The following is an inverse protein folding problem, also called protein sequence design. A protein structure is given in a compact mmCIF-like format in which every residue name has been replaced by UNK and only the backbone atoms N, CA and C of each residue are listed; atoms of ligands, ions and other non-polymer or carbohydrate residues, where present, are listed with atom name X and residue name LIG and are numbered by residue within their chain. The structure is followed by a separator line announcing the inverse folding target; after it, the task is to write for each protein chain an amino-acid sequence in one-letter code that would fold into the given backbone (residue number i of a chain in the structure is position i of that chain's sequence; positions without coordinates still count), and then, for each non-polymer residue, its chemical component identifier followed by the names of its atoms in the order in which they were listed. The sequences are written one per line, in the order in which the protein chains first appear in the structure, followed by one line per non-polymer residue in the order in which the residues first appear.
data_IF_153105949435
#
_entry.id   IF_153105949435
#
_cell.length_a   1.000
_cell.length_b   1.000
_cell.length_c   1.000
_cell.angle_alpha   90.00
_cell.angle_beta   90.00
_cell.angle_gamma   90.00
#
_symmetry.space_group_name_H-M   'P 1'
#
loop_
_entity.id
_entity.type
_entity.pdbx_description
1 polymer ?
#
# COMPACT_ATOMS: atom_id res chain seq x y z
N UNK A 1 -2.05 6.24 14.97
CA UNK A 1 -2.04 6.25 13.32
C UNK A 1 -2.88 7.69 13.56
N UNK A 2 -2.23 8.26 12.34
CA UNK A 2 -2.58 9.71 12.24
C UNK A 2 -3.03 9.55 10.67
N UNK A 3 -4.82 10.07 11.09
CA UNK A 3 -5.14 10.25 9.21
C UNK A 3 -4.12 11.32 8.32
N UNK A 4 -4.17 11.17 7.18
CA UNK A 4 -3.56 11.25 6.51
C UNK A 4 -3.48 11.88 4.83
N UNK A 5 -3.91 13.07 4.44
CA UNK A 5 -4.30 12.96 2.69
C UNK A 5 -2.59 13.31 1.93
N UNK A 6 -2.48 12.88 0.89
CA UNK A 6 -1.12 12.91 0.47
C UNK A 6 -1.88 13.22 -0.91
N UNK A 7 -0.64 13.76 -1.16
CA UNK A 7 -0.54 13.69 -3.41
C UNK A 7 0.17 13.34 -4.06
N UNK A 8 0.45 13.22 -5.17
CA UNK A 8 1.75 12.94 -5.69
C UNK A 8 1.42 13.52 -7.31
N UNK A 9 1.60 14.71 -7.89
CA UNK A 9 1.85 14.83 -9.21
C UNK A 9 2.89 14.20 -10.04
N UNK A 10 2.50 14.21 -11.43
CA UNK A 10 2.75 13.20 -12.28
C UNK A 10 4.02 14.15 -12.95
N UNK A 11 5.45 13.62 -12.67
CA UNK A 11 6.34 14.53 -13.07
C UNK A 11 7.17 13.56 -14.59
N UNK A 12 6.09 13.02 -15.30
CA UNK A 12 5.86 12.53 -16.40
C UNK A 12 6.46 13.67 -17.56
N UNK A 13 6.66 13.59 -19.02
CA UNK A 13 6.26 14.57 -19.90
C UNK A 13 4.94 15.00 -20.11
N UNK A 14 4.05 14.17 -19.79
CA UNK A 14 2.56 14.49 -19.93
C UNK A 14 2.14 15.92 -19.24
N UNK A 15 2.80 15.45 -17.82
CA UNK A 15 2.60 17.08 -16.96
C UNK A 15 3.49 17.96 -17.66
N UNK A 16 5.05 18.12 -17.38
CA UNK A 16 6.11 19.10 -18.30
C UNK A 16 5.40 19.57 -19.69
N UNK A 17 5.17 18.91 -20.17
CA UNK A 17 5.26 19.35 -21.76
C UNK A 17 3.25 19.14 -22.39
N UNK A 18 2.69 18.95 -21.55
CA UNK A 18 1.34 19.10 -21.94
C UNK A 18 0.52 20.66 -22.67
N UNK A 19 0.45 20.73 -23.62
CA UNK A 19 -0.28 21.69 -24.64
C UNK A 19 -2.01 21.91 -24.10
N UNK A 20 -2.45 20.68 -23.18
CA UNK A 20 -4.13 20.29 -23.23
C UNK A 20 -4.05 21.34 -22.04
N UNK A 21 -3.54 22.21 -20.95
CA UNK A 21 -4.04 22.91 -19.63
C UNK A 21 -4.76 22.19 -18.51
N UNK A 22 -4.36 20.77 -18.37
CA UNK A 22 -4.68 20.51 -16.85
C UNK A 22 -3.71 19.26 -16.44
N UNK A 23 -2.93 19.50 -15.40
CA UNK A 23 -2.46 18.45 -15.14
C UNK A 23 -2.66 17.45 -13.86
N UNK A 24 -2.14 16.42 -14.03
CA UNK A 24 -2.72 15.19 -13.46
C UNK A 24 -1.81 15.28 -11.86
N UNK A 25 -3.01 14.36 -11.19
CA UNK A 25 -2.39 14.15 -9.34
C UNK A 25 -3.22 12.85 -9.47
N UNK A 26 -2.50 12.50 -8.50
CA UNK A 26 -2.60 11.07 -7.19
C UNK A 26 -2.89 11.94 -6.23
N UNK A 27 -4.22 11.68 -5.31
CA UNK A 27 -4.66 12.17 -3.97
C UNK A 27 -5.07 11.12 -3.50
N UNK A 28 -4.51 10.71 -2.06
CA UNK A 28 -4.79 9.47 -1.61
C UNK A 28 -5.27 10.27 0.10
N UNK A 29 -5.70 8.88 0.91
CA UNK A 29 -6.11 9.88 2.23
C UNK A 29 -6.32 8.07 2.88
N UNK A 30 -5.48 8.17 3.95
CA UNK A 30 -4.91 6.51 4.78
C UNK A 30 -4.67 7.29 5.94
N UNK A 31 -3.76 6.36 6.86
CA UNK A 31 -3.13 6.34 8.38
C UNK A 31 -1.40 6.20 8.13
N UNK A 32 -1.25 6.92 8.83
CA UNK A 32 0.51 7.01 9.21
C UNK A 32 0.78 6.27 10.32
N UNK A 33 1.17 5.75 10.45
CA UNK A 33 1.85 4.64 11.70
C UNK A 33 2.85 5.50 12.11
N UNK A 34 2.37 5.83 13.35
CA UNK A 34 3.27 7.18 13.99
C UNK A 34 4.77 6.19 15.01
N UNK A 35 4.53 5.04 14.54
CA UNK A 35 6.09 4.03 15.54
C UNK A 35 6.59 3.78 14.17
N UNK A 36 6.47 3.12 13.29
CA UNK A 36 7.34 3.23 12.25
C UNK A 36 7.16 3.87 11.03
N UNK A 37 6.44 4.91 10.66
CA UNK A 37 6.38 5.48 10.02
C UNK A 37 5.96 5.29 8.16
N UNK A 38 5.22 3.76 8.68
CA UNK A 38 4.30 3.42 7.31
C UNK A 38 3.41 4.08 7.00
N UNK A 39 2.65 4.35 5.64
CA UNK A 39 1.45 4.47 5.17
C UNK A 39 0.87 3.25 4.85
N UNK A 40 -0.23 3.31 5.64
CA UNK A 40 -1.34 2.65 5.79
C UNK A 40 -2.72 3.08 4.81
N UNK A 41 -2.52 2.81 3.29
CA UNK A 41 -3.59 3.45 2.31
C UNK A 41 -4.21 1.94 1.75
N UNK A 42 -5.77 2.51 1.95
CA UNK A 42 -7.07 1.02 1.49
C UNK A 42 -7.00 1.86 0.31
N UNK A 43 -8.06 0.87 -0.53
CA UNK A 43 -8.13 1.02 -2.01
C UNK A 43 -9.60 2.31 -2.04
N UNK A 44 -9.92 2.31 -1.15
CA UNK A 44 -11.31 3.07 -1.05
C UNK A 44 -10.87 4.60 -0.17
N UNK A 45 -9.52 4.65 0.19
CA UNK A 45 -8.35 5.95 0.19
C UNK A 45 -8.01 6.24 -1.09
N UNK A 46 -8.03 5.85 -2.33
CA UNK A 46 -7.30 6.17 -3.45
C UNK A 46 -7.99 6.48 -4.60
N UNK A 47 -8.43 8.25 -4.46
CA UNK A 47 -9.00 8.98 -5.34
C UNK A 47 -7.94 8.08 -6.80
N UNK A 48 -8.62 7.84 -7.62
CA UNK A 48 -7.95 7.23 -8.91
C UNK A 48 -7.06 8.90 -9.81
N UNK A 49 -6.65 8.59 -10.76
CA UNK A 49 -5.96 9.93 -11.54
C UNK A 49 -6.79 11.20 -11.70
N UNK A 50 -6.24 12.30 -10.77
CA UNK A 50 -7.18 13.14 -11.08
C UNK A 50 -6.47 14.32 -12.05
N UNK A 51 -7.54 14.49 -13.26
CA UNK A 51 -7.06 15.67 -14.05
C UNK A 51 -7.57 17.50 -13.67
N UNK A 52 -6.76 18.05 -13.58
CA UNK A 52 -7.37 19.27 -13.23
C UNK A 52 -6.85 20.82 -14.04
N UNK A 53 -7.03 21.42 -14.22
CA UNK A 53 -7.21 22.56 -14.27
C UNK A 53 -6.52 23.98 -13.76
N UNK A 54 -7.42 24.11 -12.49
CA UNK A 54 -6.74 24.76 -11.44
C UNK A 54 -6.87 24.15 -10.43
N UNK A 55 -6.55 25.32 -9.55
CA UNK A 55 -6.08 24.80 -7.62
C UNK A 55 -7.41 24.77 -7.24
N UNK A 56 -8.50 25.19 -7.48
CA UNK A 56 -9.74 25.26 -6.80
C UNK A 56 -10.71 24.45 -7.50
N UNK A 57 -10.41 23.54 -8.49
CA UNK A 57 -11.01 22.07 -8.97
C UNK A 57 -9.78 21.12 -8.33
N UNK A 58 -8.81 21.13 -8.13
CA UNK A 58 -8.12 19.91 -7.27
C UNK A 58 -8.42 20.31 -5.63
N UNK A 59 -8.74 21.06 -5.30
CA UNK A 59 -9.34 21.46 -3.56
C UNK A 59 -10.54 21.19 -3.46
N UNK A 60 -11.43 21.41 -4.59
CA UNK A 60 -13.04 20.30 -4.27
C UNK A 60 -13.20 19.10 -4.15
N UNK A 61 -11.95 18.46 -5.51
CA UNK A 61 -11.98 17.17 -5.58
C UNK A 61 -11.34 16.46 -4.27
N UNK A 62 -10.15 17.04 -3.52
CA UNK A 62 -10.00 16.49 -2.26
C UNK A 62 -10.86 16.71 -1.29
N UNK A 63 -11.55 18.12 -1.21
CA UNK A 63 -12.64 17.97 -0.19
C UNK A 63 -13.75 16.77 -0.69
N UNK A 64 -13.78 16.42 -1.64
CA UNK A 64 -14.66 15.39 -2.01
C UNK A 64 -14.54 14.16 -1.49
N UNK A 65 -13.29 13.17 -1.90
CA UNK A 65 -12.63 12.28 -1.09
C UNK A 65 -12.70 12.74 0.18
N UNK A 66 -12.52 13.69 1.25
CA UNK A 66 -12.19 13.66 2.74
C UNK A 66 -13.67 13.47 3.22
N UNK A 67 -14.25 13.82 2.19
CA UNK A 67 -16.09 13.93 2.71
C UNK A 67 -16.75 12.28 2.60
N UNK A 68 -16.08 11.91 1.76
CA UNK A 68 -16.39 10.23 0.98
C UNK A 68 -15.69 9.46 2.04
N UNK A 69 -14.67 9.59 2.61
CA UNK A 69 -13.67 8.73 3.29
C UNK A 69 -14.36 7.68 4.60
N UNK A 70 -14.66 6.85 4.81
CA UNK A 70 -15.25 6.06 6.07
C UNK A 70 -13.67 5.55 6.59
N UNK A 71 -13.30 6.96 7.56
CA UNK A 71 -12.00 6.18 8.68
C UNK A 71 -12.23 5.67 9.67
N UNK A 72 -13.51 5.69 10.04
CA UNK A 72 -13.91 4.41 10.80
C UNK A 72 -13.90 3.42 10.80
N UNK A 73 -14.41 3.19 9.53
CA UNK A 73 -14.27 1.65 8.75
C UNK A 73 -13.05 1.17 8.71
N UNK A 74 -12.39 1.92 8.22
CA UNK A 74 -10.33 1.81 8.12
C UNK A 74 -9.94 1.36 9.50
N UNK A 75 -10.12 2.60 10.53
CA UNK A 75 -9.97 2.13 11.81
C UNK A 75 -10.14 0.29 12.13
N UNK A 76 -11.15 0.14 11.84
CA UNK A 76 -11.99 -1.33 12.32
C UNK A 76 -11.27 -2.26 11.43
N UNK A 77 -11.08 -2.42 10.19
CA UNK A 77 -10.08 -3.09 9.25
C UNK A 77 -8.95 -3.40 10.24
N UNK A 78 -8.23 -2.18 10.66
CA UNK A 78 -6.80 -2.38 10.62
C UNK A 78 -7.22 -3.14 12.06
N UNK A 79 -7.90 -3.16 12.96
CA UNK A 79 -7.86 -3.56 14.46
C UNK A 79 -7.94 -5.38 14.29
N UNK A 80 -9.00 -5.31 13.03
CA UNK A 80 -8.95 -6.86 12.90
C UNK A 80 -8.23 -7.46 12.66
N UNK A 81 -7.14 -6.41 11.70
CA UNK A 81 -5.57 -7.40 11.51
C UNK A 81 -4.54 -7.82 12.67
N UNK A 82 -5.02 -6.80 13.81
CA UNK A 82 -4.63 -7.36 15.30
C UNK A 82 -5.14 -8.63 16.10
N UNK A 83 -6.53 -9.25 15.80
CA UNK A 83 -7.30 -10.35 16.05
C UNK A 83 -6.86 -11.98 15.51
N UNK A 84 -6.15 -11.55 14.17
CA UNK A 84 -6.32 -12.50 13.24
C UNK A 84 -4.50 -13.02 13.16
N UNK A 85 -4.43 -14.10 13.32
CA UNK A 85 -3.31 -14.56 13.42
C UNK A 85 -2.89 -15.31 12.24
N UNK A 86 -1.51 -15.68 11.56
CA UNK A 86 -0.73 -15.84 10.58
C UNK A 86 0.07 -16.87 11.00
N UNK A 87 0.30 -18.11 10.68
CA UNK A 87 1.43 -19.06 10.95
C UNK A 87 2.91 -19.16 10.16
N UNK A 88 3.97 -19.06 10.14
CA UNK A 88 5.06 -19.36 9.50
C UNK A 88 4.89 -19.84 8.47
N UNK A 89 3.97 -21.37 8.28
CA UNK A 89 3.90 -21.59 6.87
C UNK A 89 3.11 -20.53 5.81
N UNK A 90 1.78 -20.06 6.51
CA UNK A 90 0.94 -19.03 5.83
C UNK A 90 1.81 -17.62 5.29
N UNK A 91 3.06 -17.70 5.94
CA UNK A 91 3.33 -16.18 5.62
C UNK A 91 4.94 -16.80 4.28
N UNK A 92 5.21 -18.24 4.60
CA UNK A 92 6.28 -18.19 3.71
C UNK A 92 5.42 -18.65 2.02
N UNK A 93 3.88 -19.36 2.43
CA UNK A 93 3.51 -19.50 0.98
C UNK A 93 2.94 -18.42 0.61
N UNK A 94 2.40 -17.10 0.91
CA UNK A 94 2.03 -15.52 0.81
C UNK A 94 3.53 -14.71 0.36
N UNK A 95 4.46 -15.26 0.87
CA UNK A 95 6.01 -14.65 -0.14
C UNK A 95 6.06 -15.34 -1.25
N UNK A 96 5.93 -16.95 -1.12
CA UNK A 96 6.27 -17.78 -2.44
C UNK A 96 5.30 -17.36 -3.56
N UNK A 97 4.12 -17.28 -3.38
CA UNK A 97 3.21 -16.76 -4.19
C UNK A 97 3.81 -15.02 -5.26
N UNK A 98 3.60 -14.17 -3.94
CA UNK A 98 4.37 -12.89 -4.62
C UNK A 98 5.69 -12.99 -5.12
N UNK A 99 6.32 -13.67 -5.22
CA UNK A 99 7.44 -14.37 -6.16
C UNK A 99 7.81 -14.92 -7.57
N UNK A 100 6.44 -16.10 -7.54
CA UNK A 100 5.84 -16.40 -8.56
C UNK A 100 5.28 -15.56 -9.28
N UNK A 101 4.66 -14.80 -9.00
CA UNK A 101 4.04 -13.78 -9.80
C UNK A 101 4.82 -13.02 -10.82
N UNK A 102 6.15 -13.30 -10.51
CA UNK A 102 6.88 -12.17 -11.46
C UNK A 102 7.34 -13.36 -12.43
N UNK A 103 6.95 -14.53 -12.32
CA UNK A 103 7.60 -15.15 -13.60
C UNK A 103 5.96 -15.59 -14.34
N UNK A 104 5.52 -14.74 -14.07
CA UNK A 104 3.91 -15.13 -14.99
C UNK A 104 3.69 -14.22 -16.29
N UNK A 105 2.72 -14.80 -17.54
CA UNK A 105 2.77 -14.05 -18.52
C UNK A 105 2.31 -12.52 -17.98
N UNK A 106 2.77 -11.67 -18.81
CA UNK A 106 2.03 -9.87 -18.48
C UNK A 106 0.20 -10.22 -18.54
N UNK A 107 -0.19 -10.67 -19.16
CA UNK A 107 -1.37 -10.57 -19.19
C UNK A 107 -2.18 -11.16 -17.96
N UNK A 108 -1.11 -12.25 -16.94
CA UNK A 108 -1.88 -13.22 -16.28
C UNK A 108 -1.67 -12.18 -14.86
N UNK A 109 -0.45 -11.37 -15.22
CA UNK A 109 0.13 -10.54 -13.84
C UNK A 109 -0.78 -9.39 -13.62
N UNK A 110 -1.53 -9.03 -14.77
CA UNK A 110 -2.20 -7.55 -14.60
C UNK A 110 -3.97 -8.04 -13.68
N UNK A 111 -4.06 -9.58 -14.22
CA UNK A 111 -5.20 -10.25 -13.34
C UNK A 111 -5.10 -9.78 -11.68
N UNK A 112 -3.80 -10.08 -11.18
CA UNK A 112 -3.36 -10.52 -10.21
C UNK A 112 -2.43 -8.97 -9.40
N UNK A 113 -2.70 -7.99 -10.02
CA UNK A 113 -2.49 -6.79 -9.53
C UNK A 113 -1.55 -6.58 -7.45
N UNK A 114 -2.44 -7.50 -6.84
CA UNK A 114 -2.24 -7.10 -5.74
C UNK A 114 -0.53 -8.13 -4.81
N UNK A 115 -0.34 -8.73 -6.05
CA UNK A 115 1.15 -9.47 -6.11
C UNK A 115 2.34 -8.64 -6.57
N UNK A 116 2.23 -7.44 -6.75
CA UNK A 116 3.04 -6.97 -7.61
C UNK A 116 4.13 -6.37 -6.48
N UNK A 117 5.02 -6.93 -6.20
CA UNK A 117 6.00 -6.89 -5.32
C UNK A 117 7.62 -7.00 -6.09
N UNK A 118 8.26 -6.32 -5.98
CA UNK A 118 10.07 -6.37 -6.69
C UNK A 118 10.59 -7.88 -5.52
N UNK A 119 11.28 -8.12 -6.60
CA UNK A 119 12.74 -9.36 -5.35
C UNK A 119 13.00 -8.50 -4.50
N UNK A 120 13.79 -7.38 -4.36
CA UNK A 120 14.11 -6.47 -3.63
C UNK A 120 12.86 -6.24 -2.34
N UNK A 121 12.14 -5.70 -2.51
CA UNK A 121 11.12 -5.80 -1.40
C UNK A 121 10.75 -7.11 -0.43
N UNK A 122 10.46 -8.23 -1.62
CA UNK A 122 10.19 -9.21 -0.96
C UNK A 122 11.48 -10.16 0.07
N UNK A 123 12.55 -9.94 -0.39
CA UNK A 123 13.99 -10.23 0.24
C UNK A 123 14.00 -8.84 1.65
N UNK A 124 13.57 -7.63 1.75
CA UNK A 124 13.42 -7.11 2.89
C UNK A 124 12.20 -7.33 3.62
N UNK A 125 11.12 -7.97 3.19
CA UNK A 125 10.17 -8.37 3.95
C UNK A 125 10.53 -9.73 4.91
N UNK A 126 11.40 -10.83 4.33
CA UNK A 126 11.10 -12.16 4.27
C UNK A 126 12.63 -12.06 5.31
N UNK A 127 13.57 -10.67 5.34
CA UNK A 127 14.78 -10.75 6.02
C UNK A 127 14.29 -10.14 7.15
N UNK A 128 13.22 -9.28 7.33
CA UNK A 128 12.73 -8.35 8.74
C UNK A 128 11.70 -9.24 9.36
N UNK A 129 11.05 -10.56 8.76
CA UNK A 129 10.40 -11.25 9.15
C UNK A 129 11.51 -12.37 10.18
N UNK A 130 12.38 -12.84 9.43
CA UNK A 130 12.91 -13.97 9.96
C UNK A 130 14.21 -13.52 10.89
N UNK A 131 14.50 -12.16 10.63
CA UNK A 131 15.79 -11.61 11.47
C UNK A 131 15.57 -10.39 12.51
N UNK A 132 14.00 -9.92 12.44
CA UNK A 132 13.71 -8.91 13.60
C UNK A 132 13.43 -9.36 14.92
N UNK A 133 14.44 -9.29 15.85
CA UNK A 133 14.28 -9.80 17.35
C UNK A 133 12.74 -9.52 17.47
N UNK A 134 12.19 -8.59 17.24
CA UNK A 134 10.32 -8.50 17.92
C UNK A 134 9.41 -9.64 16.82
N UNK A 135 10.21 -10.26 16.23
CA UNK A 135 9.46 -11.54 15.32
C UNK A 135 9.90 -12.54 15.88
N UNK A 136 11.50 -12.51 15.98
CA UNK A 136 12.35 -13.67 16.28
C UNK A 136 12.08 -14.66 17.26
N UNK A 137 11.43 -13.57 18.90
CA UNK A 137 10.89 -13.93 19.88
C UNK A 137 9.85 -14.85 19.60
N UNK A 138 8.96 -15.10 19.11
CA UNK A 138 7.61 -15.69 18.97
C UNK A 138 7.29 -16.57 17.86
N UNK A 139 9.08 -17.19 17.15
CA UNK A 139 8.91 -18.17 16.31
C UNK A 139 7.96 -19.39 16.57
N UNK A 140 7.27 -19.75 17.36
CA UNK A 140 6.53 -21.02 18.09
C UNK A 140 4.84 -20.71 18.11
N UNK A 141 4.91 -18.89 18.00
CA UNK A 141 3.62 -18.40 18.20
C UNK A 141 3.34 -17.81 16.97
N UNK A 142 1.69 -17.79 16.61
CA UNK A 142 0.89 -17.39 15.52
C UNK A 142 1.59 -16.04 15.75
N UNK A 143 1.68 -15.11 14.28
CA UNK A 143 2.09 -13.76 13.86
C UNK A 143 0.63 -13.03 13.75
N UNK A 144 0.35 -11.64 14.61
CA UNK A 144 -0.99 -11.25 14.15
C UNK A 144 -0.73 -10.68 12.69
N UNK A 145 -1.61 -9.97 11.45
CA UNK A 145 -1.55 -9.95 10.50
C UNK A 145 -1.31 -8.50 10.43
N UNK A 146 -1.58 -7.52 11.68
CA UNK A 146 -1.27 -6.22 11.14
C UNK A 146 0.60 -6.22 11.19
N UNK A 147 1.54 -6.71 12.13
CA UNK A 147 2.86 -6.77 11.92
C UNK A 147 3.31 -7.41 10.60
N UNK A 148 2.22 -8.42 9.97
CA UNK A 148 2.97 -8.74 8.38
C UNK A 148 2.39 -7.71 7.32
N UNK A 149 1.26 -6.95 7.82
CA UNK A 149 1.14 -5.95 6.87
C UNK A 149 2.24 -5.18 7.48
N UNK A 150 2.75 -4.27 8.54
CA UNK A 150 3.69 -3.94 8.37
C UNK A 150 4.84 -3.90 7.65
N UNK A 151 5.30 -4.94 7.88
CA UNK A 151 6.63 -5.78 6.81
C UNK A 151 6.24 -4.97 5.34
N UNK A 152 4.92 -5.00 4.87
CA UNK A 152 4.90 -4.85 3.33
C UNK A 152 4.82 -2.99 3.19
N UNK A 153 4.03 -2.74 4.22
CA UNK A 153 4.17 -1.51 3.93
C UNK A 153 5.22 -0.79 4.43
N UNK A 154 6.50 -0.99 5.05
CA UNK A 154 7.51 -1.10 5.89
C UNK A 154 8.37 -1.20 4.06
N UNK A 155 8.56 -2.14 4.19
CA UNK A 155 9.42 -2.60 2.21
C UNK A 155 8.99 -1.82 1.24
N UNK A 156 7.68 -0.90 1.22
CA UNK A 156 7.50 0.11 0.34
C UNK A 156 7.86 1.46 0.34
N UNK A 157 8.79 1.73 1.29
CA UNK A 157 9.36 3.14 1.72
C UNK A 157 10.58 3.20 0.85
N UNK A 158 10.76 2.03 0.10
CA UNK A 158 11.82 2.32 -0.95
C UNK A 158 11.24 2.54 -2.17
N UNK A 159 10.38 1.94 -2.63
CA UNK A 159 9.09 2.66 -3.88
C UNK A 159 9.64 3.65 -4.30
N UNK A 160 9.74 3.98 -5.61
CA UNK A 160 9.65 5.00 -6.39
C UNK A 160 8.22 5.82 -6.30
N UNK A 161 8.16 6.96 -6.21
CA UNK A 161 6.91 7.67 -6.09
C UNK A 161 5.72 7.34 -6.70
N UNK A 162 6.29 6.88 -7.88
CA UNK A 162 5.04 6.58 -9.13
C UNK A 162 4.47 5.24 -9.05
N UNK A 163 5.29 4.57 -7.82
CA UNK A 163 4.55 3.07 -7.93
C UNK A 163 4.40 3.08 -6.27
N UNK A 164 4.92 3.88 -5.36
CA UNK A 164 4.24 3.71 -3.99
C UNK A 164 2.84 4.13 -3.56
N UNK A 165 2.16 4.60 -4.04
CA UNK A 165 0.51 3.90 -4.09
C UNK A 165 -0.36 2.93 -4.46
N UNK A 166 0.22 2.49 -5.72
CA UNK A 166 -0.17 1.45 -6.08
C UNK A 166 0.49 0.48 -5.29
N UNK A 167 1.30 0.23 -4.59
CA UNK A 167 2.43 -1.09 -3.88
C UNK A 167 1.38 -1.06 -2.44
N UNK A 168 0.93 0.42 -2.18
CA UNK A 168 0.54 0.40 -0.49
C UNK A 168 -0.80 -0.08 -0.32
N UNK A 169 -1.23 0.10 -2.04
CA UNK A 169 -3.06 -0.50 -1.80
C UNK A 169 -2.59 -2.11 -2.29
N UNK A 170 -1.66 -2.48 -2.89
CA UNK A 170 -1.50 -4.48 -3.12
C UNK A 170 -1.00 -4.61 -1.27
N UNK A 171 0.12 -4.21 -0.79
CA UNK A 171 0.01 -4.49 1.08
C UNK A 171 -1.97 -4.71 1.83
N UNK A 172 -2.74 -3.51 1.64
CA UNK A 172 -3.66 -3.78 1.93
C UNK A 172 -4.42 -4.86 1.56
N UNK A 173 -4.55 -5.00 0.28
CA UNK A 173 -5.45 -6.11 -0.69
C UNK A 173 -4.84 -7.70 -0.29
N UNK A 174 -3.43 -8.03 0.17
CA UNK A 174 -2.81 -8.57 0.21
C UNK A 174 -2.80 -9.40 1.51
N UNK A 175 -2.68 -8.46 2.50
CA UNK A 175 -3.30 -8.94 3.82
C UNK A 175 -4.75 -9.05 4.09
N UNK A 176 -5.62 -8.54 3.45
CA UNK A 176 -6.88 -8.97 3.09
C UNK A 176 -7.54 -10.38 2.64
N UNK A 177 -6.45 -10.98 2.22
CA UNK A 177 -6.80 -12.18 1.48
C UNK A 177 -6.46 -13.19 1.90
N UNK A 178 -5.81 -13.05 3.64
CA UNK A 178 -5.47 -14.21 4.06
C UNK A 178 -6.68 -14.42 5.32
#
# INVERSE_FOLDING_TARGET
LNLTVGGVRAYNQENLYSKKGFEKFKVFIGFKNMVCCNMCVATDGLAGEMRVTNTQELTAKITELIASYNAKRQLERMRALLDTSMSESQFAQMVGKARLYQFLPPAQRKQLPEFEFTDCQLNVIARAYYNDTAFACDRQREIDLWRVFNLFTGANKSSYIDSFLARSRNASVFTEGV
#
